data_IF_723317532480
#
_entry.id   IF_723317532480
#
_cell.length_a   1.000
_cell.length_b   1.000
_cell.length_c   1.000
_cell.angle_alpha   90.00
_cell.angle_beta   90.00
_cell.angle_gamma   90.00
#
_symmetry.space_group_name_H-M   'P 1'
#
loop_
_entity.id
_entity.type
_entity.pdbx_description
1 polymer ?
#
# COMPACT_ATOMS: atom_id res chain seq x y z
N UNK A 1 -9.79 -2.05 17.59
CA UNK A 1 -9.12 -1.69 18.74
C UNK A 1 -7.81 -1.00 18.58
N UNK A 2 -7.72 0.52 18.95
CA UNK A 2 -6.57 0.63 18.87
C UNK A 2 -5.47 0.28 19.51
N UNK A 3 -4.62 0.79 19.32
CA UNK A 3 -2.41 0.51 20.07
C UNK A 3 -2.38 1.86 20.02
N UNK A 4 -1.56 2.21 21.39
CA UNK A 4 -0.49 3.09 20.92
C UNK A 4 0.84 2.57 20.58
N UNK A 5 1.96 3.06 19.40
CA UNK A 5 2.98 2.92 18.72
C UNK A 5 2.50 2.04 17.45
N UNK A 6 1.18 1.93 17.24
CA UNK A 6 1.08 1.37 15.93
C UNK A 6 0.82 2.47 15.06
N UNK A 7 1.40 2.49 13.70
CA UNK A 7 1.33 3.26 12.10
C UNK A 7 -0.20 3.02 11.88
N UNK A 8 -1.11 4.11 11.63
CA UNK A 8 -2.36 4.18 11.36
C UNK A 8 -2.19 5.26 9.90
N UNK A 9 -3.32 5.12 8.74
CA UNK A 9 -3.60 5.67 7.95
C UNK A 9 -4.56 6.65 8.49
N UNK A 10 -4.81 7.56 8.06
CA UNK A 10 -6.11 8.69 7.93
C UNK A 10 -6.97 8.03 7.12
N UNK A 11 -8.18 7.81 6.66
CA UNK A 11 -9.32 7.38 5.41
C UNK A 11 -10.11 9.01 5.35
N UNK A 12 -9.94 10.03 5.88
CA UNK A 12 -10.67 11.12 5.79
C UNK A 12 -9.65 12.64 6.30
N UNK A 13 -10.39 13.59 5.63
CA UNK A 13 -9.55 14.72 5.59
C UNK A 13 -10.24 15.65 7.31
N UNK A 14 -9.49 15.30 8.25
CA UNK A 14 -9.49 15.86 9.59
C UNK A 14 -9.39 17.59 9.57
N UNK A 15 -7.85 17.70 9.70
CA UNK A 15 -7.39 19.07 9.95
C UNK A 15 -6.93 19.55 8.56
N UNK A 16 -7.01 20.09 7.52
CA UNK A 16 -5.95 20.30 6.09
C UNK A 16 -5.05 20.99 6.61
N UNK A 17 -5.42 22.28 7.32
CA UNK A 17 -4.10 23.19 7.59
C UNK A 17 -2.88 22.45 8.06
N UNK A 18 -3.28 21.60 9.22
CA UNK A 18 -2.11 21.26 9.58
C UNK A 18 -1.85 19.62 9.33
N UNK A 19 -2.27 19.21 7.88
CA UNK A 19 -1.55 18.52 7.55
C UNK A 19 -2.08 17.10 7.87
N UNK A 20 -3.37 16.59 8.69
CA UNK A 20 -4.22 16.13 8.87
C UNK A 20 -5.38 15.44 7.42
N UNK A 21 -4.90 14.83 6.98
CA UNK A 21 -5.50 14.68 5.63
C UNK A 21 -5.56 13.28 5.07
N UNK A 22 -6.38 12.65 4.19
CA UNK A 22 -7.00 11.40 4.05
C UNK A 22 -5.28 10.87 3.64
N UNK A 23 -5.00 9.92 3.69
CA UNK A 23 -3.70 9.05 3.18
C UNK A 23 -2.59 9.17 4.18
N UNK A 24 -2.81 10.09 5.26
CA UNK A 24 -1.69 10.60 5.97
C UNK A 24 -1.55 9.68 6.86
N UNK A 25 0.18 9.91 7.69
CA UNK A 25 0.26 8.44 8.16
C UNK A 25 0.20 9.16 9.49
N UNK A 26 -0.15 8.43 10.53
CA UNK A 26 0.16 8.88 11.87
C UNK A 26 0.60 7.50 12.86
N UNK A 27 1.29 8.13 13.80
CA UNK A 27 1.54 7.06 15.01
C UNK A 27 -0.03 7.17 15.90
N UNK A 28 -0.71 6.02 16.68
CA UNK A 28 -1.36 5.83 17.61
C UNK A 28 -0.29 5.90 18.96
N UNK A 29 -0.56 7.54 19.59
CA UNK A 29 -0.11 7.92 20.80
C UNK A 29 -1.10 7.61 22.04
N UNK A 30 -2.08 7.91 22.29
CA UNK A 30 -2.89 7.79 23.39
C UNK A 30 -4.46 7.30 23.18
N UNK A 31 -5.15 6.78 24.00
CA UNK A 31 -6.34 6.27 23.67
C UNK A 31 -7.11 7.60 24.87
N UNK A 32 -8.29 7.98 25.01
CA UNK A 32 -8.91 8.71 25.95
C UNK A 32 -10.14 7.99 25.65
N UNK A 33 -11.10 8.59 26.65
CA UNK A 33 -12.50 8.27 26.79
C UNK A 33 -13.23 6.63 26.61
N UNK A 34 -12.38 5.79 27.33
CA UNK A 34 -12.90 4.57 26.97
C UNK A 34 -12.66 3.84 25.96
N UNK A 35 -11.55 4.02 25.13
CA UNK A 35 -11.50 3.80 23.61
C UNK A 35 -12.15 4.35 22.88
N UNK A 36 -13.07 5.64 22.87
CA UNK A 36 -13.57 6.43 21.91
C UNK A 36 -12.93 7.02 21.40
N UNK A 37 -12.14 7.99 21.76
CA UNK A 37 -11.08 9.24 21.47
C UNK A 37 -9.86 8.82 21.44
N UNK A 38 -9.25 9.11 20.29
CA UNK A 38 -7.78 8.80 20.16
C UNK A 38 -7.20 9.81 19.75
N UNK A 39 -5.90 9.81 20.53
CA UNK A 39 -4.58 10.74 19.90
C UNK A 39 -3.85 10.52 18.97
N UNK A 40 -3.52 10.82 17.85
CA UNK A 40 -2.30 10.33 16.86
C UNK A 40 -1.65 11.88 16.74
N UNK A 41 -0.46 11.45 16.41
CA UNK A 41 0.65 12.37 16.19
C UNK A 41 1.00 11.91 14.23
N UNK A 42 1.12 12.93 13.60
CA UNK A 42 1.35 12.62 12.23
C UNK A 42 2.82 12.12 12.21
N UNK A 43 3.26 11.85 11.21
CA UNK A 43 4.82 11.07 10.73
C UNK A 43 5.91 11.98 10.55
N UNK A 44 4.72 12.98 9.23
CA UNK A 44 5.52 14.20 8.18
C UNK A 44 5.88 15.05 9.88
N UNK A 45 4.94 15.75 10.18
CA UNK A 45 5.17 17.48 11.04
C UNK A 45 5.15 16.77 12.85
N UNK A 46 4.78 15.83 13.16
CA UNK A 46 4.98 15.43 14.42
C UNK A 46 3.55 16.31 15.20
N UNK A 47 3.08 16.82 14.23
CA UNK A 47 1.58 17.42 15.28
C UNK A 47 0.67 16.19 15.88
N UNK A 48 -0.02 17.03 16.38
CA UNK A 48 -1.04 15.72 17.80
C UNK A 48 -1.96 16.12 16.91
N UNK A 49 -3.49 15.51 16.55
CA UNK A 49 -4.62 15.57 17.12
C UNK A 49 -5.75 14.67 17.48
N UNK A 50 -6.53 15.38 17.84
CA UNK A 50 -8.00 13.92 18.27
C UNK A 50 -8.62 13.66 17.10
N UNK A 51 -8.49 12.40 16.93
CA UNK A 51 -9.50 11.49 16.08
C UNK A 51 -10.85 10.55 16.89
N UNK A 52 -11.83 11.81 16.54
CA UNK A 52 -13.38 10.92 17.16
C UNK A 52 -13.86 9.61 15.98
N UNK A 53 -14.84 8.87 16.57
CA UNK A 53 -15.63 8.25 15.44
C UNK A 53 -16.53 9.13 14.63
N UNK A 54 -16.49 8.29 13.57
CA UNK A 54 -17.39 8.88 12.83
C UNK A 54 -18.59 8.04 12.57
N UNK A 55 -19.94 8.72 12.13
CA UNK A 55 -21.46 8.18 11.90
C UNK A 55 -21.08 8.29 10.15
N UNK A 56 -21.40 7.20 9.48
CA UNK A 56 -21.74 7.30 8.08
C UNK A 56 -22.72 6.04 7.93
N UNK A 57 -23.85 6.39 7.23
CA UNK A 57 -24.82 5.24 6.73
C UNK A 57 -25.11 4.42 8.25
N UNK A 58 -25.53 5.02 9.39
CA UNK A 58 -25.99 4.00 10.82
C UNK A 58 -25.06 3.15 11.47
N UNK A 59 -23.50 3.32 10.52
CA UNK A 59 -22.18 2.58 11.12
C UNK A 59 -21.28 3.76 11.70
N UNK A 60 -21.54 3.78 12.84
CA UNK A 60 -19.78 4.12 13.59
C UNK A 60 -18.48 3.55 13.86
N UNK A 61 -17.47 4.62 13.42
CA UNK A 61 -16.14 3.75 12.41
C UNK A 61 -15.06 5.18 13.06
N UNK A 62 -14.12 4.68 13.20
CA UNK A 62 -12.72 5.56 13.80
C UNK A 62 -12.72 5.86 12.25
N UNK A 63 -12.10 6.99 11.44
CA UNK A 63 -11.85 7.33 10.28
C UNK A 63 -10.24 6.89 10.19
N UNK A 64 -9.43 5.50 10.68
CA UNK A 64 -8.10 5.25 10.70
C UNK A 64 -8.26 4.00 10.12
N UNK A 65 -7.44 3.62 9.22
CA UNK A 65 -6.86 1.95 8.93
C UNK A 65 -5.21 1.92 9.48
N UNK A 66 -4.76 0.39 9.23
CA UNK A 66 -3.49 0.03 10.31
C UNK A 66 -2.61 1.03 8.59
N UNK A 67 -1.65 1.31 8.79
CA UNK A 67 -0.99 2.72 7.55
C UNK A 67 0.58 1.40 7.07
N UNK A 68 0.54 0.04 7.77
CA UNK A 68 1.40 -1.07 7.27
C UNK A 68 1.08 -1.20 5.41
N UNK A 69 0.09 -1.16 5.37
CA UNK A 69 -0.10 -1.78 3.99
C UNK A 69 -0.99 -1.13 2.98
N UNK A 70 -0.95 -0.73 1.53
CA UNK A 70 -1.64 -0.03 0.89
C UNK A 70 -1.92 -0.63 -0.46
N UNK A 71 -2.89 -0.25 -1.36
CA UNK A 71 -2.87 -0.35 -2.70
C UNK A 71 -1.75 0.41 -3.93
N UNK A 72 -1.13 -0.16 -4.74
CA UNK A 72 -0.22 0.14 -5.26
C UNK A 72 -0.74 1.66 -5.81
N UNK A 73 -2.31 1.79 -6.35
CA UNK A 73 -2.98 3.04 -6.71
C UNK A 73 -2.59 3.81 -5.53
N UNK A 74 -2.37 3.25 -4.51
CA UNK A 74 -2.61 4.74 -3.50
C UNK A 74 -1.39 4.99 -3.21
N UNK A 75 -0.39 4.44 -3.43
CA UNK A 75 0.70 4.58 -3.11
C UNK A 75 1.63 5.56 -4.13
N UNK A 76 0.52 5.79 -5.69
CA UNK A 76 0.87 6.38 -6.43
C UNK A 76 1.63 7.98 -6.10
N UNK A 77 2.62 8.57 -6.46
CA UNK A 77 3.05 9.76 -6.24
C UNK A 77 3.97 9.84 -4.46
N UNK A 78 3.99 8.65 -3.69
CA UNK A 78 4.63 8.30 -2.70
C UNK A 78 5.89 8.00 -2.87
N UNK A 79 7.06 8.14 -2.18
CA UNK A 79 8.49 7.97 -2.05
C UNK A 79 9.04 7.20 -0.72
N UNK A 80 8.68 5.84 -1.09
CA UNK A 80 9.18 4.74 -0.12
C UNK A 80 10.63 4.15 0.16
N UNK A 81 10.94 4.55 1.55
CA UNK A 81 12.33 3.58 1.62
C UNK A 81 12.77 2.69 1.80
N UNK A 82 11.67 1.94 2.51
CA UNK A 82 11.41 0.53 2.22
C UNK A 82 10.15 -0.16 2.21
N UNK A 83 10.41 -1.09 2.14
CA UNK A 83 8.59 -1.54 1.85
C UNK A 83 8.93 -3.30 0.67
N UNK A 84 8.06 -4.17 0.91
CA UNK A 84 7.41 -5.26 0.09
C UNK A 84 6.32 -5.07 -0.60
N UNK A 85 6.74 -5.34 -2.26
CA UNK A 85 5.10 -5.40 -2.93
C UNK A 85 4.99 -7.30 -2.86
N UNK A 86 3.67 -7.57 -2.24
CA UNK A 86 2.91 -8.28 -2.83
C UNK A 86 2.33 -8.63 -4.11
N UNK A 87 2.58 -10.26 -4.74
CA UNK A 87 2.27 -10.36 -6.05
C UNK A 87 1.09 -11.31 -5.58
N UNK A 88 0.08 -11.14 -5.34
CA UNK A 88 -0.81 -12.70 -5.02
C UNK A 88 -1.37 -13.38 -6.30
N UNK A 89 -1.62 -14.20 -6.21
CA UNK A 89 -1.87 -15.58 -7.71
C UNK A 89 -2.74 -14.92 -8.33
N UNK A 90 -4.24 -14.33 -7.42
CA UNK A 90 -5.32 -14.29 -7.93
C UNK A 90 -5.52 -12.70 -8.00
N UNK A 91 -4.82 -12.30 -9.82
CA UNK A 91 -4.84 -10.87 -10.57
C UNK A 91 -6.29 -10.52 -11.39
N UNK A 92 -6.84 -9.76 -11.46
CA UNK A 92 -7.74 -9.36 -12.68
C UNK A 92 -6.46 -9.03 -13.61
N UNK A 93 -7.32 -9.00 -15.05
CA UNK A 93 -6.45 -8.40 -16.08
C UNK A 93 -6.04 -6.83 -15.69
N UNK A 94 -6.47 -6.49 -15.33
CA UNK A 94 -6.38 -4.91 -14.59
C UNK A 94 -5.14 -4.46 -14.27
N UNK A 95 -4.22 -5.79 -14.22
CA UNK A 95 -2.79 -5.81 -13.22
C UNK A 95 -1.84 -4.99 -14.36
N UNK A 96 -1.60 -4.72 -15.55
CA UNK A 96 -0.56 -4.26 -16.01
C UNK A 96 0.02 -3.09 -15.62
N UNK A 97 1.33 -3.13 -15.74
CA UNK A 97 2.22 -2.17 -15.56
C UNK A 97 1.96 -1.53 -13.99
N UNK A 98 1.21 -1.98 -13.05
CA UNK A 98 1.02 -2.15 -11.78
C UNK A 98 2.73 -2.55 -10.59
N UNK A 99 3.23 -3.60 -11.29
CA UNK A 99 4.42 -3.76 -10.52
C UNK A 99 5.53 -2.82 -11.23
N UNK A 100 5.89 -2.26 -12.42
CA UNK A 100 6.36 -1.38 -12.63
C UNK A 100 6.13 -0.09 -12.03
N UNK A 101 4.72 0.25 -11.80
CA UNK A 101 4.34 2.02 -10.83
C UNK A 101 4.83 1.23 -9.03
N UNK A 102 4.73 -0.08 -8.40
CA UNK A 102 5.15 -0.19 -7.24
C UNK A 102 6.50 -0.15 -6.90
N UNK A 103 7.42 -0.56 -8.24
CA UNK A 103 9.06 -0.63 -7.90
C UNK A 103 9.64 1.02 -8.12
N UNK A 104 8.62 1.74 -8.84
CA UNK A 104 9.36 3.08 -9.15
C UNK A 104 8.83 3.84 -8.02
N UNK A 105 8.07 3.02 -6.99
CA UNK A 105 7.93 4.33 -5.34
C UNK A 105 8.83 3.81 -4.64
N UNK A 106 9.93 3.15 -4.79
CA UNK A 106 11.17 2.90 -4.00
C UNK A 106 12.46 4.13 -4.36
N UNK A 107 13.03 4.14 -2.96
CA UNK A 107 14.40 5.03 -4.02
C UNK A 107 15.40 4.38 -4.18
N UNK A 108 15.51 3.00 -3.81
CA UNK A 108 16.47 2.17 -4.00
C UNK A 108 16.34 1.11 -4.12
N UNK A 109 16.80 -0.12 -4.84
CA UNK A 109 16.23 -1.48 -5.33
C UNK A 109 16.86 -2.33 -3.48
N UNK A 110 17.62 -1.65 -2.81
CA UNK A 110 17.83 -2.62 -1.44
C UNK A 110 16.51 -2.24 -0.36
N UNK A 111 16.17 -1.22 -1.05
CA UNK A 111 14.81 -1.17 0.16
C UNK A 111 13.53 -1.63 -0.71
N UNK A 112 13.32 -2.31 -2.09
CA UNK A 112 12.09 -2.52 -2.35
C UNK A 112 12.52 -4.47 -2.17
N UNK A 113 11.79 -4.98 -1.77
CA UNK A 113 11.27 -6.56 -1.62
C UNK A 113 10.05 -7.02 -2.32
N UNK A 114 10.66 -7.87 -3.14
CA UNK A 114 9.44 -8.69 -3.93
C UNK A 114 8.84 -9.92 -2.98
N UNK A 115 7.10 -10.18 -3.26
CA UNK A 115 7.18 -11.47 -2.81
C UNK A 115 5.75 -12.23 -3.16
N UNK A 116 5.65 -12.94 -3.53
CA UNK A 116 4.57 -13.91 -4.15
C UNK A 116 5.21 -14.12 -5.74
N UNK A 117 4.31 -14.31 -6.87
CA UNK A 117 4.30 -14.87 -7.72
C UNK A 117 4.23 -13.63 -9.08
N UNK A 118 5.37 -12.79 -9.17
CA UNK A 118 6.00 -12.33 -10.43
C UNK A 118 5.91 -13.13 -11.89
N UNK A 119 5.08 -12.22 -12.33
CA UNK A 119 4.79 -12.00 -13.99
C UNK A 119 5.09 -11.25 -14.81
N UNK A 120 5.72 -11.78 -15.71
CA UNK A 120 5.96 -10.44 -16.70
C UNK A 120 5.00 -9.34 -17.11
N UNK A 121 3.75 -9.90 -17.35
CA UNK A 121 2.72 -8.77 -17.38
C UNK A 121 2.61 -7.79 -16.37
N UNK A 122 2.92 -8.09 -15.39
CA UNK A 122 3.28 -7.24 -14.50
C UNK A 122 3.86 -5.65 -14.55
N UNK A 123 4.58 -6.29 -15.25
CA UNK A 123 5.93 -4.89 -15.28
C UNK A 123 5.51 -4.58 -17.53
N UNK A 124 4.95 -4.66 -18.06
CA UNK A 124 4.44 -4.54 -19.49
C UNK A 124 3.41 -3.20 -19.15
N UNK A 125 3.97 -2.33 -20.17
CA UNK A 125 2.81 -1.09 -20.01
C UNK A 125 1.57 -1.64 -20.35
N UNK A 126 0.59 -0.79 -20.17
CA UNK A 126 -0.87 -0.64 -20.89
C UNK A 126 -0.91 -0.36 -22.16
N UNK A 127 -0.36 -0.94 -23.15
CA UNK A 127 -0.52 -0.85 -24.58
C UNK A 127 -1.57 -1.48 -24.73
N UNK A 128 -2.27 -0.85 -26.54
CA UNK A 128 -2.97 -1.78 -27.29
C UNK A 128 -2.88 -3.02 -27.87
N UNK A 129 -1.88 -4.14 -26.96
CA UNK A 129 -1.70 -5.76 -27.24
C UNK A 129 -2.95 -6.77 -27.09
N UNK A 130 -3.31 -7.14 -28.01
CA UNK A 130 -4.62 -8.16 -27.99
C UNK A 130 -4.11 -9.44 -26.85
N UNK A 131 -4.81 -9.85 -25.92
CA UNK A 131 -4.77 -10.83 -25.08
C UNK A 131 -4.04 -12.12 -26.01
N UNK A 132 -4.28 -12.03 -27.39
CA UNK A 132 -3.50 -12.91 -28.26
C UNK A 132 -2.08 -13.08 -28.22
N UNK A 133 -1.39 -11.73 -28.71
CA UNK A 133 -0.07 -11.56 -28.67
C UNK A 133 1.22 -11.60 -27.16
N UNK A 134 0.28 -11.69 -25.98
CA UNK A 134 0.65 -12.11 -24.75
C UNK A 134 0.83 -13.27 -24.82
N UNK A 135 -0.51 -14.40 -24.88
CA UNK A 135 0.08 -15.72 -24.89
C UNK A 135 1.09 -16.36 -25.46
N UNK A 136 1.19 -15.60 -26.51
CA UNK A 136 2.77 -16.47 -27.51
C UNK A 136 4.09 -16.14 -26.71
N UNK A 137 3.99 -14.50 -26.38
CA UNK A 137 5.69 -14.18 -25.53
C UNK A 137 5.32 -14.94 -24.32
N UNK A 138 4.38 -15.35 -23.65
CA UNK A 138 4.22 -15.79 -22.40
C UNK A 138 5.14 -17.50 -22.51
N UNK A 139 4.36 -17.98 -23.35
CA UNK A 139 4.82 -19.28 -23.76
C UNK A 139 6.14 -19.63 -24.26
N UNK A 140 7.20 -18.70 -25.18
CA UNK A 140 8.21 -18.68 -25.21
C UNK A 140 9.07 -18.65 -23.94
N UNK A 141 9.01 -17.78 -22.66
CA UNK A 141 9.36 -18.17 -21.52
C UNK A 141 9.45 -18.78 -20.68
N UNK A 142 8.83 -19.83 -20.86
CA UNK A 142 8.57 -21.10 -19.67
C UNK A 142 9.30 -22.36 -19.97
N UNK A 143 9.81 -22.27 -21.47
CA UNK A 143 11.01 -23.77 -21.77
C UNK A 143 12.25 -22.94 -21.29
N UNK A 144 12.69 -22.16 -20.41
CA UNK A 144 13.80 -21.54 -19.98
C UNK A 144 14.18 -21.51 -18.61
N UNK A 145 14.26 -22.47 -17.83
CA UNK A 145 14.73 -22.42 -16.56
C UNK A 145 13.95 -22.35 -15.30
N UNK A 146 13.43 -23.60 -14.90
CA UNK A 146 13.08 -23.66 -13.29
C UNK A 146 14.24 -23.95 -12.32
N UNK A 147 14.58 -22.39 -12.11
CA UNK A 147 15.39 -22.55 -11.09
C UNK A 147 14.18 -21.49 -9.97
N UNK A 148 14.32 -22.58 -8.75
CA UNK A 148 13.18 -22.09 -7.61
C UNK A 148 14.62 -21.36 -6.80
N UNK A 149 14.50 -20.20 -7.08
CA UNK A 149 14.92 -19.01 -6.07
C UNK A 149 14.45 -19.12 -4.55
N UNK A 150 15.18 -20.05 -3.49
CA UNK A 150 14.37 -19.95 -2.38
C UNK A 150 14.86 -18.59 -1.62
N UNK A 151 14.38 -18.20 -0.74
CA UNK A 151 14.41 -16.94 -0.32
C UNK A 151 15.59 -17.12 0.79
N UNK A 152 17.11 -16.64 1.07
CA UNK A 152 17.70 -16.44 2.22
C UNK A 152 17.10 -15.42 3.21
N UNK A 153 16.68 -16.19 4.22
CA UNK A 153 16.60 -15.84 5.93
C UNK A 153 17.63 -15.12 6.30
#
# INVERSE_FOLDING_TARGET
MFRRGLVYRLTRNLDKPRGFVNGALAIGYESLDGDEVFIVRLLSSGNLALVHPVEEKGQRFLPVTYGYATTVRRAQGASLDMGCIYFGQKRRAAGRGYGYVAVSRFKSKEGCFLYGSLRQTDFLPVGEGTESEITERGVLSESAGSDEVRPRI
#
